data_IF_585489604393
#
_entry.id   IF_585489604393
#
_cell.length_a   1.000
_cell.length_b   1.000
_cell.length_c   1.000
_cell.angle_alpha   90.00
_cell.angle_beta   90.00
_cell.angle_gamma   90.00
#
_symmetry.space_group_name_H-M   'P 1'
#
loop_
_entity.id
_entity.type
_entity.pdbx_description
1 polymer ?
#
# COMPACT_ATOMS: atom_id res chain seq x y z
N UNK A 1 10.09 16.96 -13.28
CA UNK A 1 9.54 16.82 -12.31
C UNK A 1 8.23 16.34 -11.79
N UNK A 2 7.41 15.24 -12.20
CA UNK A 2 6.49 14.72 -12.52
C UNK A 2 5.61 14.64 -10.84
N UNK A 3 4.41 14.69 -10.73
CA UNK A 3 3.77 15.00 -9.22
C UNK A 3 4.09 13.93 -8.29
N UNK A 4 4.97 14.64 -7.24
CA UNK A 4 5.02 13.33 -5.70
C UNK A 4 3.28 12.97 -5.58
N UNK A 5 3.04 11.93 -5.58
CA UNK A 5 2.21 11.93 -5.02
C UNK A 5 2.72 11.28 -3.29
N UNK A 6 2.51 12.20 -2.61
CA UNK A 6 2.20 12.37 -1.27
C UNK A 6 1.70 11.54 -0.87
N UNK A 7 2.17 9.85 -0.20
CA UNK A 7 1.53 8.73 0.37
C UNK A 7 1.07 9.27 1.59
N UNK A 8 -0.12 10.43 1.82
CA UNK A 8 -0.38 10.72 3.37
C UNK A 8 -1.32 9.75 3.78
N UNK A 9 -2.07 9.21 2.73
CA UNK A 9 -3.03 8.21 3.61
C UNK A 9 -2.34 7.31 3.96
N UNK A 10 -1.30 6.28 3.43
CA UNK A 10 -0.53 5.09 3.53
C UNK A 10 0.37 5.51 5.44
N UNK A 11 1.03 6.72 5.21
CA UNK A 11 1.65 7.51 6.40
C UNK A 11 0.19 7.17 7.64
N UNK A 12 -1.25 7.82 7.62
CA UNK A 12 -2.01 8.28 8.24
C UNK A 12 -2.65 6.43 8.78
N UNK A 13 -2.83 5.65 7.95
CA UNK A 13 -2.89 4.29 8.21
C UNK A 13 -2.28 3.52 8.95
N UNK A 14 -0.86 3.60 8.47
CA UNK A 14 0.44 2.91 9.46
C UNK A 14 0.25 3.79 11.21
N UNK A 15 -0.21 5.13 11.08
CA UNK A 15 -0.16 5.85 12.13
C UNK A 15 -1.09 5.33 13.20
N UNK A 16 -2.30 5.18 12.76
CA UNK A 16 -3.55 4.49 13.38
C UNK A 16 -3.66 3.22 13.67
N UNK A 17 -2.67 2.38 13.23
CA UNK A 17 -2.71 0.50 12.90
C UNK A 17 -1.63 0.43 14.18
N UNK A 18 -0.57 1.63 14.13
CA UNK A 18 0.38 1.41 15.51
C UNK A 18 -0.47 1.94 16.74
N UNK A 19 -0.96 2.82 16.86
CA UNK A 19 -2.09 3.26 18.01
C UNK A 19 -2.71 2.20 18.42
N UNK A 20 -3.29 1.82 17.56
CA UNK A 20 -4.58 -0.06 17.49
C UNK A 20 -3.72 -0.37 18.85
N UNK A 21 -2.43 -1.24 18.11
CA UNK A 21 -1.92 -2.13 17.78
C UNK A 21 -1.38 -2.46 19.94
N UNK A 22 -0.72 -0.45 20.29
CA UNK A 22 -0.50 -0.31 21.85
C UNK A 22 -1.85 -0.77 22.62
N UNK A 23 -2.56 0.20 22.08
CA UNK A 23 -4.15 0.62 23.08
C UNK A 23 -4.67 -0.46 23.08
N UNK A 24 -4.91 -1.33 22.17
CA UNK A 24 -5.63 -2.54 22.16
C UNK A 24 -5.14 -4.27 22.29
N UNK A 25 -3.97 -3.64 21.89
CA UNK A 25 -2.84 -5.55 22.59
C UNK A 25 -3.88 -6.15 22.28
N UNK A 26 -3.82 -7.59 23.01
CA UNK A 26 -4.55 -8.71 22.73
C UNK A 26 -5.93 -8.73 22.07
N UNK A 27 -6.90 -7.74 22.19
CA UNK A 27 -8.12 -7.69 22.46
C UNK A 27 -8.28 -7.43 20.52
N UNK A 28 -7.27 -6.81 20.07
CA UNK A 28 -6.88 -6.66 18.55
C UNK A 28 -6.47 -7.73 17.51
N UNK A 29 -7.67 -7.95 16.89
CA UNK A 29 -7.36 -9.05 15.91
C UNK A 29 -6.47 -8.66 14.70
N UNK A 30 -7.18 -7.97 14.02
CA UNK A 30 -6.68 -7.83 12.66
C UNK A 30 -7.02 -6.35 12.30
N UNK A 31 -6.07 -5.52 11.42
CA UNK A 31 -6.92 -4.52 10.51
C UNK A 31 -6.27 -4.57 9.08
N UNK A 32 -7.80 -4.21 8.62
CA UNK A 32 -7.47 -5.03 7.10
C UNK A 32 -8.27 -2.85 6.48
N UNK A 33 -7.28 -2.20 6.12
CA UNK A 33 -7.21 -0.98 5.51
C UNK A 33 -7.24 -1.24 3.86
N UNK A 34 -7.92 -0.32 3.27
CA UNK A 34 -8.57 -0.15 2.11
C UNK A 34 -7.53 1.32 1.94
N UNK A 35 -7.33 1.09 0.20
CA UNK A 35 -7.08 2.62 0.01
C UNK A 35 -7.61 3.72 0.13
N UNK A 36 -7.45 4.98 0.12
CA UNK A 36 -8.35 6.12 0.60
C UNK A 36 -9.73 6.27 -0.15
N UNK A 37 -9.59 5.84 -1.60
CA UNK A 37 -10.54 5.94 -2.57
C UNK A 37 -11.69 4.81 -2.34
N UNK A 38 -10.95 4.12 -1.35
CA UNK A 38 -11.94 2.19 -1.34
C UNK A 38 -12.38 2.52 -0.36
N UNK A 39 -13.88 2.11 -0.03
CA UNK A 39 -14.59 1.86 1.31
C UNK A 39 -15.71 0.84 0.83
N UNK A 40 -15.68 0.49 2.03
CA UNK A 40 -16.99 -0.53 2.86
C UNK A 40 -18.00 -0.08 3.81
N UNK A 41 -19.18 0.61 3.48
CA UNK A 41 -19.55 1.21 4.42
C UNK A 41 -19.30 2.46 4.99
N UNK A 42 -19.24 3.02 3.74
CA UNK A 42 -18.06 4.40 3.88
C UNK A 42 -16.53 4.49 4.80
N UNK A 43 -16.26 3.41 5.03
CA UNK A 43 -15.13 3.15 5.72
C UNK A 43 -14.06 2.32 5.14
N UNK A 44 -13.09 3.16 5.36
CA UNK A 44 -11.70 2.72 4.62
C UNK A 44 -10.89 1.62 5.47
N UNK A 45 -10.60 1.73 6.65
CA UNK A 45 -10.11 0.45 7.07
C UNK A 45 -11.46 -0.26 8.34
N UNK A 46 -11.21 -1.78 8.41
CA UNK A 46 -11.26 -2.14 8.92
C UNK A 46 -10.88 -2.76 10.05
N UNK A 47 -11.34 -2.40 11.54
CA UNK A 47 -10.96 -2.70 12.69
C UNK A 47 -11.51 -3.67 13.41
N UNK A 48 -10.91 -5.04 13.24
CA UNK A 48 -11.42 -6.42 14.06
C UNK A 48 -10.77 -6.94 15.63
N UNK A 49 -12.32 -6.75 16.41
CA UNK A 49 -11.61 -7.31 17.57
C UNK A 49 -12.24 -8.30 18.54
N UNK A 50 -11.78 -8.97 19.34
CA UNK A 50 -12.35 -9.68 20.27
C UNK A 50 -13.46 -9.87 20.78
N UNK A 51 -13.16 -8.70 21.68
CA UNK A 51 -14.88 -7.88 22.24
C UNK A 51 -14.49 -6.79 22.10
N UNK A 52 -15.74 -6.69 22.02
CA UNK A 52 -16.46 -4.60 21.74
C UNK A 52 -17.11 -4.10 22.95
N UNK A 53 -16.62 -3.41 23.46
CA UNK A 53 -17.13 -2.49 24.40
C UNK A 53 -16.96 -0.86 24.28
N UNK A 54 -17.32 0.23 25.17
CA UNK A 54 -17.68 1.46 25.37
C UNK A 54 -16.08 2.20 25.06
N UNK A 55 -15.35 1.61 25.88
CA UNK A 55 -13.86 1.65 25.72
C UNK A 55 -13.33 1.22 24.62
N UNK A 56 -13.59 0.15 23.83
CA UNK A 56 -12.55 0.13 22.99
C UNK A 56 -12.61 0.64 21.88
N UNK A 57 -14.48 0.82 21.97
CA UNK A 57 -15.16 2.14 21.10
C UNK A 57 -14.02 3.58 20.90
N UNK A 58 -14.07 3.96 22.37
CA UNK A 58 -13.94 5.34 22.51
C UNK A 58 -11.99 5.25 22.06
N UNK A 59 -11.62 4.36 22.41
CA UNK A 59 -9.95 4.36 22.20
C UNK A 59 -9.78 4.41 20.59
N UNK A 60 -10.71 3.36 19.95
CA UNK A 60 -10.48 3.28 18.35
C UNK A 60 -10.91 4.51 18.11
N UNK A 61 -11.82 4.98 18.17
CA UNK A 61 -12.46 6.90 18.26
C UNK A 61 -11.01 8.12 17.80
N UNK A 62 -10.50 7.99 19.28
CA UNK A 62 -9.81 8.43 19.77
C UNK A 62 -8.35 8.84 19.07
N UNK A 63 -8.26 7.77 18.57
CA UNK A 63 -6.39 7.42 17.81
C UNK A 63 -7.24 8.04 16.26
N UNK A 64 -8.64 7.61 15.83
CA UNK A 64 -8.65 8.08 14.32
C UNK A 64 -8.56 9.46 14.27
N UNK A 65 -9.33 10.53 15.52
CA UNK A 65 -9.19 12.13 15.55
C UNK A 65 -7.95 12.28 15.41
N UNK A 66 -7.02 11.89 16.47
CA UNK A 66 -5.53 12.17 16.52
C UNK A 66 -4.63 12.04 15.31
N UNK A 67 -4.96 10.72 14.17
CA UNK A 67 -4.86 10.64 13.16
C UNK A 67 -5.04 11.97 12.25
N UNK A 68 -6.17 12.15 11.82
CA UNK A 68 -6.86 13.27 11.10
C UNK A 68 -6.82 14.27 11.08
N UNK A 69 -6.25 14.77 12.85
CA UNK A 69 -5.55 16.16 12.70
C UNK A 69 -4.04 16.56 12.78
N UNK A 70 -3.67 15.49 12.49
CA UNK A 70 -2.31 15.60 11.73
C UNK A 70 -2.04 15.46 10.29
N UNK A 71 -3.09 14.95 9.62
CA UNK A 71 -3.21 14.32 8.10
C UNK A 71 -3.94 15.22 7.39
N UNK A 72 -3.47 15.29 5.98
CA UNK A 72 -4.66 15.75 5.04
C UNK A 72 -5.76 14.75 3.98
N UNK A 73 -5.85 13.80 4.85
CA UNK A 73 -6.43 12.90 4.47
C UNK A 73 -7.72 12.33 5.69
N UNK A 74 -8.66 11.47 5.61
CA UNK A 74 -9.25 11.18 6.95
C UNK A 74 -9.53 9.50 6.22
N UNK A 75 -9.13 9.30 7.97
CA UNK A 75 -9.48 7.58 8.82
C UNK A 75 -11.16 7.69 8.81
N UNK A 76 -12.05 7.29 8.12
CA UNK A 76 -13.06 6.81 8.58
C UNK A 76 -13.13 5.24 8.57
N UNK A 77 -13.21 4.79 9.70
CA UNK A 77 -13.01 3.18 10.38
C UNK A 77 -14.38 2.51 10.30
N UNK A 78 -14.28 1.34 10.46
CA UNK A 78 -15.66 0.43 10.59
C UNK A 78 -14.96 -0.48 11.88
N UNK A 79 -16.01 -0.58 12.62
CA UNK A 79 -15.39 -1.68 13.90
C UNK A 79 -16.33 -2.73 13.81
N UNK A 80 -15.68 -4.21 13.84
CA UNK A 80 -16.07 -5.68 13.94
C UNK A 80 -15.85 -6.37 14.86
N UNK A 81 -16.52 -7.19 15.52
CA UNK A 81 -16.16 -8.70 16.22
C UNK A 81 -15.68 -9.44 15.18
N UNK A 82 -14.67 -10.34 15.61
CA UNK A 82 -13.84 -11.30 15.05
C UNK A 82 -15.23 -12.44 14.45
N UNK A 83 -16.24 -12.22 15.28
CA UNK A 83 -17.48 -13.02 14.93
C UNK A 83 -18.05 -12.45 13.62
N UNK A 84 -18.07 -11.42 13.29
CA UNK A 84 -18.79 -10.88 12.20
C UNK A 84 -17.92 -11.48 10.76
N UNK A 85 -17.89 -12.61 10.43
CA UNK A 85 -17.13 -13.14 8.77
C UNK A 85 -17.77 -12.51 7.89
N UNK A 86 -18.66 -11.86 7.28
CA UNK A 86 -19.10 -11.17 6.12
C UNK A 86 -18.77 -10.28 6.23
N UNK A 87 -18.73 -9.27 7.11
CA UNK A 87 -18.20 -7.87 6.91
C UNK A 87 -16.51 -7.91 6.97
N UNK A 88 -15.83 -8.86 7.44
CA UNK A 88 -14.50 -9.03 7.97
C UNK A 88 -14.09 -9.31 5.54
N UNK A 89 -14.96 -10.50 5.24
CA UNK A 89 -14.94 -10.86 3.95
C UNK A 89 -15.15 -9.77 2.90
N UNK A 90 -16.21 -9.01 2.86
CA UNK A 90 -16.30 -8.28 2.27
C UNK A 90 -15.08 -7.06 2.14
N UNK A 91 -14.32 -6.70 3.36
CA UNK A 91 -13.69 -5.96 3.66
C UNK A 91 -11.79 -6.24 2.39
N UNK A 92 -11.78 -7.40 3.31
CA UNK A 92 -11.12 -8.78 1.99
C UNK A 92 -11.01 -8.87 0.95
N UNK A 93 -12.22 -9.06 0.17
CA UNK A 93 -12.42 -9.16 -0.78
C UNK A 93 -12.28 -7.44 -1.89
N UNK A 94 -12.93 -6.52 -1.41
CA UNK A 94 -11.87 -5.14 -2.18
C UNK A 94 -10.11 -5.07 -1.73
N UNK A 95 -9.94 -5.45 -0.80
CA UNK A 95 -8.36 -5.96 -0.21
C UNK A 95 -7.89 -6.50 -1.44
N UNK A 96 -8.44 -7.35 -1.79
CA UNK A 96 -8.09 -9.05 -2.60
C UNK A 96 -8.38 -8.07 -4.24
N UNK A 97 -8.99 -7.17 -4.66
CA UNK A 97 -9.19 -7.04 -6.03
C UNK A 97 -8.08 -6.04 -6.01
N UNK A 98 -7.75 -4.66 -5.28
CA UNK A 98 -6.45 -3.99 -5.62
C UNK A 98 -5.26 -4.81 -5.82
N UNK A 99 -5.01 -6.33 -4.62
CA UNK A 99 -3.92 -6.58 -5.13
C UNK A 99 -3.54 -7.36 -6.31
N UNK A 100 -4.98 -7.79 -6.88
CA UNK A 100 -5.07 -8.51 -7.96
C UNK A 100 -4.43 -7.62 -9.37
N UNK A 101 -5.24 -6.66 -9.58
CA UNK A 101 -4.69 -5.17 -10.02
C UNK A 101 -3.39 -4.76 -9.76
N UNK A 102 -3.16 -4.92 -9.16
CA UNK A 102 -2.14 -4.52 -8.84
C UNK A 102 -0.44 -5.75 -9.80
N UNK A 103 -0.66 -6.54 -9.24
CA UNK A 103 -0.33 -8.16 -9.54
C UNK A 103 -0.15 -8.27 -10.88
N UNK A 104 -1.47 -8.07 -11.78
CA UNK A 104 -1.33 -7.60 -13.03
C UNK A 104 -0.81 -6.97 -13.41
N UNK A 105 -1.32 -5.30 -13.04
CA UNK A 105 -0.49 -4.32 -13.48
C UNK A 105 1.36 -4.91 -13.49
N UNK A 106 1.82 -5.02 -12.57
CA UNK A 106 3.45 -5.02 -12.77
C UNK A 106 3.82 -6.32 -13.36
N UNK A 107 2.81 -7.19 -13.90
CA UNK A 107 3.01 -8.43 -14.88
C UNK A 107 3.33 -7.82 -15.76
N UNK A 108 2.00 -6.92 -16.82
CA UNK A 108 2.34 -6.30 -18.07
C UNK A 108 3.15 -5.82 -18.29
N UNK A 109 3.53 -4.75 -16.87
CA UNK A 109 4.88 -3.60 -17.13
C UNK A 109 6.42 -4.65 -17.07
N UNK A 110 6.15 -5.53 -16.45
CA UNK A 110 6.88 -6.60 -16.13
C UNK A 110 7.79 -7.09 -17.97
N UNK A 111 6.69 -7.59 -18.81
CA UNK A 111 6.69 -8.57 -19.95
C UNK A 111 7.34 -7.21 -20.62
N UNK A 112 6.89 -5.99 -21.12
CA UNK A 112 6.93 -4.90 -21.53
C UNK A 112 8.58 -4.12 -21.61
N UNK A 113 8.89 -4.38 -20.03
CA UNK A 113 10.44 -3.79 -19.45
C UNK A 113 11.76 -5.08 -19.14
N UNK A 114 11.15 -6.04 -18.96
CA UNK A 114 11.75 -7.30 -18.55
C UNK A 114 13.34 -7.74 -19.33
N UNK A 115 13.29 -7.39 -20.32
CA UNK A 115 14.23 -7.67 -21.53
C UNK A 115 15.23 -6.64 -21.56
N UNK A 116 15.14 -5.67 -21.03
CA UNK A 116 15.88 -4.19 -21.01
C UNK A 116 16.40 -3.73 -19.59
N UNK A 117 16.06 -4.58 -18.56
CA UNK A 117 16.52 -4.26 -17.78
C UNK A 117 17.14 -5.63 -16.48
N UNK A 118 18.02 -5.22 -15.92
CA UNK A 118 18.84 -6.45 -15.21
C UNK A 118 18.16 -7.20 -14.05
N UNK A 119 17.31 -6.44 -12.81
CA UNK A 119 16.24 -6.84 -12.04
C UNK A 119 15.24 -5.95 -11.76
N UNK A 120 13.67 -6.40 -10.86
CA UNK A 120 13.28 -6.29 -10.69
C UNK A 120 12.73 -6.00 -9.19
N UNK A 121 12.31 -5.09 -8.29
CA UNK A 121 11.79 -5.27 -6.93
C UNK A 121 10.33 -4.66 -7.21
N UNK A 122 9.54 -5.48 -7.29
CA UNK A 122 7.96 -5.13 -6.55
C UNK A 122 7.73 -5.19 -5.20
N UNK A 123 7.45 -4.15 -4.80
CA UNK A 123 6.14 -4.00 -3.37
C UNK A 123 4.91 -4.68 -3.28
N UNK A 124 4.34 -4.31 -4.49
CA UNK A 124 2.71 -4.92 -4.38
C UNK A 124 1.71 -3.22 -4.30
N UNK A 125 1.06 -2.75 -3.48
CA UNK A 125 0.04 -1.61 -2.90
C UNK A 125 1.06 -0.90 -2.30
N UNK A 126 2.05 -1.42 -1.46
CA UNK A 126 3.18 -0.34 -0.46
C UNK A 126 4.18 0.12 -1.42
N UNK A 127 4.60 1.48 -1.14
CA UNK A 127 5.10 2.69 -1.41
C UNK A 127 6.88 2.79 -0.72
N UNK A 128 8.19 3.10 -0.72
CA UNK A 128 9.48 3.33 -0.41
C UNK A 128 9.46 4.95 -1.41
N UNK A 129 9.69 5.58 -1.12
CA UNK A 129 9.61 7.02 -1.40
C UNK A 129 8.92 7.02 -2.04
N UNK A 130 7.13 6.95 -2.24
CA UNK A 130 6.26 6.91 -3.34
C UNK A 130 6.08 5.94 -4.51
N UNK A 131 7.46 5.09 -4.28
CA UNK A 131 7.49 4.35 -5.41
C UNK A 131 7.46 2.68 -5.19
N UNK A 132 6.58 2.14 -5.77
CA UNK A 132 5.72 0.58 -5.38
C UNK A 132 6.80 -0.76 -6.15
N UNK A 133 7.90 0.23 -7.02
CA UNK A 133 8.82 -1.24 -8.03
C UNK A 133 10.21 -0.25 -7.72
N UNK A 134 11.01 -1.11 -7.66
CA UNK A 134 12.72 -0.89 -7.78
C UNK A 134 12.85 -1.39 -9.48
N UNK A 135 13.69 -0.60 -10.30
CA UNK A 135 13.74 -1.51 -11.62
C UNK A 135 15.17 -1.40 -11.68
N UNK A 136 16.29 -2.68 -11.27
CA UNK A 136 17.78 -2.18 -11.31
C UNK A 136 18.48 -2.92 -13.47
N UNK A 137 18.93 -1.44 -13.49
CA UNK A 137 19.57 -1.46 -14.83
C UNK A 137 20.86 -1.48 -14.68
N UNK A 138 21.83 -2.57 -15.59
CA UNK A 138 23.74 -2.13 -15.81
C UNK A 138 23.69 -0.85 -15.80
N UNK A 139 23.06 -0.10 -16.93
CA UNK A 139 23.37 0.53 -17.20
C UNK A 139 22.15 1.94 -17.68
N UNK A 140 22.34 2.79 -17.01
CA UNK A 140 21.12 3.98 -16.91
C UNK A 140 21.22 4.87 -18.99
N UNK A 141 20.89 4.73 -19.26
CA UNK A 141 20.45 5.02 -20.66
C UNK A 141 19.51 5.73 -20.83
N UNK A 142 19.39 6.93 -21.65
CA UNK A 142 18.24 7.69 -22.08
C UNK A 142 17.08 6.96 -22.98
N UNK A 143 17.50 5.70 -23.71
CA UNK A 143 16.43 4.80 -24.29
C UNK A 143 15.70 3.86 -23.16
N UNK A 144 16.63 3.13 -22.15
CA UNK A 144 15.91 2.40 -21.03
C UNK A 144 15.16 3.48 -20.22
N UNK A 145 15.49 4.95 -19.70
CA UNK A 145 14.32 5.52 -19.25
C UNK A 145 13.16 5.90 -20.04
N UNK A 146 13.47 6.08 -21.31
CA UNK A 146 11.97 6.56 -21.86
C UNK A 146 11.21 5.35 -22.31
N UNK A 147 11.94 4.33 -22.30
CA UNK A 147 11.19 2.43 -22.49
C UNK A 147 10.24 2.53 -21.11
N UNK A 148 11.25 2.51 -20.16
CA UNK A 148 10.20 2.44 -19.08
C UNK A 148 9.33 3.60 -18.83
N UNK A 149 9.49 4.72 -18.71
CA UNK A 149 8.30 5.91 -18.60
C UNK A 149 7.28 5.53 -19.80
N UNK A 150 7.43 5.01 -20.73
CA UNK A 150 6.42 5.08 -21.72
C UNK A 150 5.52 3.47 -21.12
N UNK A 151 6.46 2.32 -20.58
CA UNK A 151 5.72 1.49 -20.68
C UNK A 151 4.86 1.58 -19.26
N UNK A 152 5.40 2.13 -18.61
CA UNK A 152 4.73 2.83 -17.23
C UNK A 152 3.29 3.78 -17.03
N UNK A 153 3.84 4.21 -17.96
CA UNK A 153 2.15 5.45 -18.98
C UNK A 153 0.88 4.58 -19.34
N UNK A 154 1.71 3.58 -20.16
CA UNK A 154 0.75 3.08 -21.00
C UNK A 154 0.15 1.70 -19.82
N UNK A 155 0.71 1.51 -18.85
CA UNK A 155 0.00 0.78 -18.00
C UNK A 155 -1.09 1.01 -17.10
N UNK A 156 -0.52 2.48 -16.52
CA UNK A 156 -1.50 3.07 -15.59
C UNK A 156 -2.73 3.37 -16.44
N UNK A 157 -3.13 3.35 -17.45
CA UNK A 157 -3.83 4.05 -18.05
C UNK A 157 -4.68 2.75 -18.06
N UNK A 158 -4.48 1.65 -18.02
CA UNK A 158 -5.34 0.24 -17.94
C UNK A 158 -5.75 -0.32 -17.01
N UNK A 159 -4.96 0.28 -15.72
CA UNK A 159 -5.32 -0.65 -14.36
C UNK A 159 -5.38 0.72 -13.38
N UNK A 160 -6.11 0.11 -11.98
CA UNK A 160 -6.10 1.15 -11.30
C UNK A 160 -4.83 1.45 -10.22
N UNK A 161 -4.03 0.08 -10.27
CA UNK A 161 -3.22 0.42 -9.37
C UNK A 161 -1.65 0.94 -10.48
N UNK A 162 -1.14 1.95 -10.01
CA UNK A 162 -0.03 2.49 -10.64
C UNK A 162 0.83 2.71 -10.29
N UNK A 163 1.90 1.68 -11.40
CA UNK A 163 3.37 1.24 -11.23
C UNK A 163 3.88 2.71 -11.03
N UNK A 164 4.55 2.75 -10.25
CA UNK A 164 5.81 4.12 -9.80
C UNK A 164 7.15 3.69 -8.96
N UNK A 165 8.17 4.02 -9.89
CA UNK A 165 9.56 3.51 -10.00
C UNK A 165 10.13 4.06 -9.62
N UNK A 166 11.64 3.72 -9.10
CA UNK A 166 12.78 4.24 -9.08
C UNK A 166 13.64 3.82 -10.22
N UNK A 167 14.40 3.72 -10.75
CA UNK A 167 15.26 3.25 -11.38
C UNK A 167 16.86 3.11 -10.83
N UNK A 168 17.39 2.27 -10.41
CA UNK A 168 18.67 1.97 -9.47
C UNK A 168 20.25 1.12 -10.56
N UNK A 169 21.10 1.47 -10.59
CA UNK A 169 22.30 0.84 -10.68
C UNK A 169 22.34 0.07 -9.65
N UNK A 170 23.31 -1.06 -9.83
CA UNK A 170 24.12 -2.04 -9.10
C UNK A 170 24.50 -1.47 -8.08
N UNK A 171 25.28 -0.05 -8.44
CA UNK A 171 26.03 0.54 -7.22
C UNK A 171 25.13 1.04 -6.03
N UNK A 172 23.69 1.36 -6.65
CA UNK A 172 22.76 1.95 -5.50
C UNK A 172 21.87 0.75 -4.88
N UNK A 173 23.29 0.49 -4.02
CA UNK A 173 22.79 -1.00 -2.72
C UNK A 173 22.19 -1.08 -1.55
N UNK A 174 22.29 0.53 -0.85
CA UNK A 174 21.01 1.04 0.14
C UNK A 174 19.85 0.68 -0.33
N UNK A 175 19.66 1.68 -1.18
CA UNK A 175 18.12 1.49 -1.87
C UNK A 175 17.51 0.40 -2.64
N UNK A 176 18.36 -0.68 -3.00
CA UNK A 176 17.97 -2.14 -3.45
C UNK A 176 17.98 -3.16 -1.56
N UNK A 177 18.27 -2.56 -1.07
CA UNK A 177 18.52 -3.49 0.22
C UNK A 177 17.25 -2.37 1.14
N UNK A 178 16.55 -1.68 0.70
CA UNK A 178 15.39 -0.98 1.24
C UNK A 178 14.78 -1.97 0.75
N UNK A 179 14.44 -1.46 -0.59
CA UNK A 179 12.86 -2.84 -1.49
C UNK A 179 13.21 -4.01 -1.18
N UNK A 180 14.33 -4.45 -0.81
CA UNK A 180 14.01 -6.05 -1.01
C UNK A 180 13.70 -6.71 0.50
N UNK A 181 14.00 -5.63 1.58
CA UNK A 181 13.80 -5.97 3.00
C UNK A 181 12.24 -5.62 2.85
N UNK A 182 11.63 -4.19 2.46
CA UNK A 182 10.21 -4.75 2.35
C UNK A 182 9.53 -5.71 1.44
N UNK A 183 9.99 -6.36 0.48
CA UNK A 183 9.39 -7.68 -0.50
C UNK A 183 9.53 -8.79 0.46
N UNK A 184 10.22 -8.92 1.60
CA UNK A 184 10.60 -9.96 2.03
C UNK A 184 9.24 -10.47 3.22
N UNK A 185 9.43 -9.00 4.18
CA UNK A 185 8.32 -8.69 4.85
C UNK A 185 6.21 -9.05 4.11
N UNK A 186 6.25 -9.60 2.97
CA UNK A 186 5.02 -9.46 2.33
C UNK A 186 4.84 -11.15 1.99
N UNK A 187 5.77 -11.65 2.31
CA UNK A 187 5.65 -13.26 1.97
C UNK A 187 4.75 -13.86 3.35
#
# INVERSE_FOLDING_TARGET
>A
MYKLVRNDWNLALHEFSHKLIQLLGDNLVTIIGLEEDSSVYDSNPLVVVKALDDEVRRLIAKSALEVNDKHECTISYYIAKNSDKNVIELFSNVQGKVREDCEEAFREFHDKVGHHVSDMVFIGDRYIYDSNTLIIVDKLTEDVKRLIAKSALEVNDKHECTISYYIATPSDEGLINEFKKIRETIK
#
